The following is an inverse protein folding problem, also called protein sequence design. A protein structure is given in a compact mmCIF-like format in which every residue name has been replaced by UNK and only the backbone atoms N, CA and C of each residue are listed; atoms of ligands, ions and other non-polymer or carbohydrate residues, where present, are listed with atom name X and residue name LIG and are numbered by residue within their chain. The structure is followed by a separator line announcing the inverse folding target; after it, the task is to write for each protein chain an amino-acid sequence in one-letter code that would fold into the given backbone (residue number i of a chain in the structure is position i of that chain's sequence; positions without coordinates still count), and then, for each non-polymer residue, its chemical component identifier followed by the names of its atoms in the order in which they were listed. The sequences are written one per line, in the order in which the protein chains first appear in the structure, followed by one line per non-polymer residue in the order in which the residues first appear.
data_IF_988173162218
#
_entry.id   IF_988173162218
#
_cell.length_a   1.000
_cell.length_b   1.000
_cell.length_c   1.000
_cell.angle_alpha   90.00
_cell.angle_beta   90.00
_cell.angle_gamma   90.00
#
_symmetry.space_group_name_H-M   'P 1'
#
loop_
_entity.id
_entity.type
_entity.pdbx_description
1 polymer ?
#
# COMPACT_ATOMS: atom_id res chain seq x y z
N UNK A 1 -16.49 19.80 9.30
CA UNK A 1 -17.06 19.96 7.94
C UNK A 1 -15.25 20.38 7.39
N UNK A 2 -15.09 19.29 6.15
CA UNK A 2 -13.84 18.61 5.72
C UNK A 2 -13.71 19.57 4.36
N UNK A 3 -14.18 20.24 4.07
CA UNK A 3 -14.06 21.48 3.05
C UNK A 3 -13.03 22.71 3.05
N UNK A 4 -12.25 21.79 2.16
CA UNK A 4 -10.99 22.82 1.87
C UNK A 4 -10.57 23.24 0.75
N UNK A 5 -10.08 24.59 0.53
CA UNK A 5 -9.96 25.09 -0.57
C UNK A 5 -8.63 24.62 -0.69
N UNK A 6 -8.04 23.43 -1.68
CA UNK A 6 -6.50 22.84 -1.91
C UNK A 6 -5.95 24.24 -2.83
N UNK A 7 -6.68 24.39 -3.89
CA UNK A 7 -6.03 25.50 -4.81
C UNK A 7 -7.20 26.40 -5.50
N UNK A 8 -7.33 27.57 -5.85
CA UNK A 8 -8.09 28.14 -6.45
C UNK A 8 -8.93 27.52 -7.52
N UNK A 9 -10.05 27.23 -6.84
CA UNK A 9 -11.50 26.07 -7.71
C UNK A 9 -10.75 24.59 -7.72
N UNK A 10 -9.82 24.17 -6.50
CA UNK A 10 -9.70 22.61 -6.14
C UNK A 10 -9.99 22.67 -4.83
N UNK A 11 -11.22 21.68 -4.83
CA UNK A 11 -11.57 21.82 -2.99
C UNK A 11 -11.52 20.08 -2.68
N UNK A 12 -11.24 19.92 -1.75
CA UNK A 12 -11.74 18.34 -0.59
C UNK A 12 -12.50 18.44 -0.80
N UNK A 13 -13.22 17.42 -0.96
CA UNK A 13 -14.40 17.03 -0.49
C UNK A 13 -14.88 15.45 0.45
N UNK A 14 -13.47 14.93 0.46
CA UNK A 14 -13.56 13.85 0.89
C UNK A 14 -14.20 13.23 2.45
N UNK A 15 -13.99 12.22 3.11
CA UNK A 15 -14.25 12.16 4.18
C UNK A 15 -13.30 11.57 5.26
N UNK A 16 -13.03 11.35 6.55
CA UNK A 16 -12.74 10.47 7.37
C UNK A 16 -13.14 9.65 7.82
N UNK A 17 -12.75 7.99 7.88
CA UNK A 17 -13.68 7.10 8.73
C UNK A 17 -12.26 6.80 9.96
N UNK A 18 -12.78 6.92 10.84
CA UNK A 18 -12.25 6.46 12.30
C UNK A 18 -12.74 5.29 12.95
N UNK A 19 -13.82 4.51 12.16
CA UNK A 19 -15.02 3.53 12.70
C UNK A 19 -14.70 2.26 11.90
N UNK A 20 -14.12 2.31 10.93
CA UNK A 20 -14.02 0.89 10.21
C UNK A 20 -12.55 0.34 10.47
N UNK A 21 -12.86 -0.69 10.85
CA UNK A 21 -11.72 -1.59 11.74
C UNK A 21 -10.61 -2.70 10.90
N UNK A 22 -11.20 -3.03 9.69
CA UNK A 22 -10.38 -3.55 8.47
C UNK A 22 -10.37 -2.80 7.15
N UNK A 23 -9.97 -2.10 6.07
CA UNK A 23 -9.47 -2.36 5.10
C UNK A 23 -9.77 -3.20 4.24
N UNK A 24 -10.39 -3.32 3.17
CA UNK A 24 -11.24 -4.78 2.70
C UNK A 24 -11.41 -5.92 3.02
N UNK A 25 -12.01 -5.67 4.55
CA UNK A 25 -11.64 -6.98 5.63
C UNK A 25 -10.75 -7.61 5.69
N UNK A 26 -9.78 -7.37 5.39
CA UNK A 26 -8.23 -7.69 5.68
C UNK A 26 -7.37 -7.08 6.16
N UNK A 27 -7.35 -5.88 6.17
CA UNK A 27 -5.70 -5.05 6.65
C UNK A 27 -6.31 -4.58 8.01
N UNK A 28 -5.62 -4.16 8.93
CA UNK A 28 -6.38 -3.52 10.10
C UNK A 28 -5.80 -1.88 9.88
N UNK A 29 -6.73 -0.84 10.52
CA UNK A 29 -7.03 0.23 10.17
C UNK A 29 -6.80 1.16 11.72
N UNK A 30 -5.46 0.45 12.32
CA UNK A 30 -5.74 1.34 13.71
C UNK A 30 -5.70 3.09 13.79
N UNK A 31 -5.47 3.42 12.45
CA UNK A 31 -5.31 5.37 12.95
C UNK A 31 -6.47 5.71 11.55
N UNK A 32 -7.24 4.48 11.60
CA UNK A 32 -8.62 4.63 10.69
C UNK A 32 -7.81 4.63 8.70
N UNK A 33 -8.68 5.50 8.21
CA UNK A 33 -8.38 6.07 6.70
C UNK A 33 -9.20 6.97 6.58
N UNK A 34 -8.55 7.62 5.48
CA UNK A 34 -9.45 8.81 4.82
C UNK A 34 -9.72 8.19 3.21
N UNK A 35 -11.37 8.90 2.42
CA UNK A 35 -11.71 8.32 1.37
C UNK A 35 -12.23 9.37 0.84
N UNK A 36 -10.89 10.19 -0.17
CA UNK A 36 -10.51 11.10 -0.55
C UNK A 36 -11.17 11.60 -1.95
N UNK A 37 -11.82 12.47 -2.10
CA UNK A 37 -12.73 12.95 -3.24
C UNK A 37 -12.45 14.50 -3.60
N UNK A 38 -12.63 14.92 -4.91
CA UNK A 38 -11.87 16.55 -5.41
C UNK A 38 -13.15 16.97 -6.41
N UNK A 39 -13.68 18.11 -5.93
CA UNK A 39 -13.89 19.26 -7.16
C UNK A 39 -13.38 20.09 -7.46
N UNK A 40 -13.27 20.19 -9.03
CA UNK A 40 -13.08 21.41 -9.93
C UNK A 40 -14.09 21.75 -10.04
N UNK A 41 -13.83 23.53 -9.74
CA UNK A 41 -15.01 24.06 -9.75
C UNK A 41 -14.56 24.92 -10.99
N UNK A 42 -15.34 25.17 -12.34
CA UNK A 42 -14.92 26.52 -12.89
C UNK A 42 -16.03 26.49 -13.69
N UNK A 43 -16.11 27.07 -15.33
CA UNK A 43 -17.44 27.45 -16.00
C UNK A 43 -17.81 26.07 -15.55
N UNK A 44 -17.68 24.91 -15.70
CA UNK A 44 -18.24 23.36 -15.54
C UNK A 44 -17.46 22.67 -14.07
N UNK A 45 -18.23 21.98 -13.68
CA UNK A 45 -17.95 21.21 -12.54
C UNK A 45 -18.01 19.70 -12.39
N UNK A 46 -16.65 19.66 -12.22
CA UNK A 46 -16.36 17.78 -12.08
C UNK A 46 -15.76 17.70 -11.18
N UNK A 47 -16.28 16.38 -10.16
CA UNK A 47 -16.07 16.06 -9.25
C UNK A 47 -15.38 14.49 -9.66
N UNK A 48 -14.12 14.47 -9.13
CA UNK A 48 -13.02 13.84 -9.35
C UNK A 48 -13.04 12.58 -8.14
N UNK A 49 -13.20 11.15 -8.56
CA UNK A 49 -14.06 10.10 -7.37
C UNK A 49 -14.83 10.26 -6.78
N UNK A 50 -15.66 9.35 -6.09
CA UNK A 50 -16.49 9.44 -4.98
C UNK A 50 -15.83 8.95 -3.91
N UNK A 51 -16.63 8.41 -2.76
CA UNK A 51 -16.27 7.70 -1.49
C UNK A 51 -16.94 6.68 -1.33
N UNK A 52 -16.90 5.93 -0.18
CA UNK A 52 -17.11 4.08 0.16
C UNK A 52 -18.92 4.32 0.60
N UNK A 53 -19.79 3.68 0.31
CA UNK A 53 -21.19 4.51 0.08
C UNK A 53 -22.04 4.88 1.51
N UNK A 54 -21.36 4.43 2.97
CA UNK A 54 -21.42 4.76 4.23
C UNK A 54 -21.15 5.89 4.61
N UNK A 55 -20.42 6.76 3.57
CA UNK A 55 -20.05 8.03 3.91
C UNK A 55 -20.52 8.76 2.88
N UNK A 56 -21.50 8.21 2.11
CA UNK A 56 -22.00 8.97 0.47
C UNK A 56 -22.85 10.47 1.09
N UNK A 57 -23.71 10.27 2.35
CA UNK A 57 -24.19 11.94 2.58
C UNK A 57 -22.87 12.80 3.24
N UNK A 58 -22.22 12.49 3.78
CA UNK A 58 -21.13 13.71 4.07
C UNK A 58 -20.62 13.80 2.90
N UNK A 59 -19.83 13.40 2.08
CA UNK A 59 -19.83 13.78 0.83
C UNK A 59 -20.83 14.66 0.18
N UNK A 60 -21.96 14.51 -0.39
CA UNK A 60 -23.10 15.39 -0.74
C UNK A 60 -23.33 16.35 -0.27
N UNK A 61 -22.90 16.87 1.74
CA UNK A 61 -23.12 17.87 1.88
C UNK A 61 -21.52 18.62 1.58
N UNK A 62 -21.07 18.25 2.21
CA UNK A 62 -19.16 18.62 1.56
C UNK A 62 -19.53 19.68 0.24
N UNK A 63 -19.61 18.58 -1.06
CA UNK A 63 -20.22 18.70 -2.17
C UNK A 63 -21.24 20.20 -2.17
N UNK A 64 -22.10 20.31 -1.43
CA UNK A 64 -23.57 21.49 -1.51
C UNK A 64 -23.17 23.02 -0.93
N UNK A 65 -22.33 22.53 0.43
CA UNK A 65 -21.58 23.47 1.21
C UNK A 65 -20.29 24.51 0.16
N UNK A 66 -19.59 23.21 -1.00
CA UNK A 66 -18.54 24.06 -1.70
C UNK A 66 -18.92 24.32 -2.99
N UNK A 67 -20.14 24.18 -3.87
CA UNK A 67 -20.36 24.58 -4.83
C UNK A 67 -21.86 25.02 -4.85
N UNK A 68 -22.57 24.91 -3.65
CA UNK A 68 -24.07 25.66 -3.37
C UNK A 68 -24.96 24.82 -4.17
N UNK A 69 -25.79 24.98 -5.05
CA UNK A 69 -26.99 24.58 -6.17
C UNK A 69 -26.36 24.71 -7.42
N UNK A 70 -25.12 24.75 -7.61
CA UNK A 70 -24.84 24.70 -9.25
C UNK A 70 -24.32 22.75 -9.46
N UNK A 71 -24.84 22.80 -10.76
CA UNK A 71 -24.39 21.40 -11.10
C UNK A 71 -23.61 20.75 -10.55
N UNK A 72 -23.49 19.40 -11.03
CA UNK A 72 -21.84 18.94 -11.14
C UNK A 72 -22.34 18.20 -12.40
N UNK A 73 -21.28 18.76 -13.76
CA UNK A 73 -21.34 18.68 -15.02
C UNK A 73 -20.64 17.07 -15.32
N UNK A 74 -19.59 16.67 -14.30
CA UNK A 74 -18.96 15.47 -14.46
C UNK A 74 -18.52 14.79 -13.66
N UNK A 75 -18.84 13.56 -13.09
CA UNK A 75 -17.76 12.73 -12.54
C UNK A 75 -16.86 12.17 -13.15
N UNK A 76 -15.37 12.46 -12.85
CA UNK A 76 -14.38 11.40 -13.38
C UNK A 76 -14.13 10.34 -12.45
N UNK A 77 -13.82 9.03 -12.94
CA UNK A 77 -13.42 8.08 -12.06
C UNK A 77 -12.14 7.32 -12.43
N UNK A 78 -11.39 7.61 -11.53
CA UNK A 78 -9.62 7.27 -11.47
C UNK A 78 -9.92 5.93 -11.33
N UNK A 79 -10.81 5.28 -10.68
CA UNK A 79 -10.54 4.00 -9.80
C UNK A 79 -11.71 3.37 -9.35
N UNK A 80 -12.24 1.90 -9.87
CA UNK A 80 -13.45 1.67 -9.77
C UNK A 80 -13.72 0.58 -8.64
N UNK A 81 -12.91 0.97 -7.35
CA UNK A 81 -13.00 -0.27 -6.48
C UNK A 81 -13.90 1.03 -5.82
N UNK A 82 -15.08 -0.04 -5.01
CA UNK A 82 -16.25 0.48 -4.33
C UNK A 82 -16.21 1.63 -2.73
N UNK A 83 -14.76 1.48 -2.69
CA UNK A 83 -14.83 2.68 -1.85
C UNK A 83 -13.97 4.16 -2.52
N UNK A 84 -14.18 3.90 -3.32
CA UNK A 84 -14.49 5.25 -4.31
C UNK A 84 -15.54 5.34 -5.49
N UNK A 85 -16.38 4.74 -5.89
CA UNK A 85 -17.00 4.48 -6.85
C UNK A 85 -18.69 3.81 -6.16
N UNK A 86 -19.17 3.20 -4.73
CA UNK A 86 -20.14 2.85 -4.30
C UNK A 86 -21.23 4.18 -4.27
N UNK A 87 -20.57 5.00 -4.20
CA UNK A 87 -21.47 5.83 -3.95
C UNK A 87 -21.95 7.00 -4.80
N UNK A 88 -21.80 6.27 -6.58
CA UNK A 88 -21.88 6.60 -7.65
C UNK A 88 -23.27 6.72 -8.15
N UNK A 89 -24.46 5.62 -7.75
CA UNK A 89 -25.45 5.47 -7.99
C UNK A 89 -26.60 6.13 -7.41
N UNK A 90 -26.02 6.76 -6.11
CA UNK A 90 -26.51 8.00 -5.10
C UNK A 90 -26.37 9.29 -5.84
N UNK A 91 -25.43 9.22 -6.12
CA UNK A 91 -24.92 10.90 -7.10
C UNK A 91 -25.40 10.83 -8.31
N UNK A 92 -25.89 9.92 -9.15
CA UNK A 92 -26.21 9.97 -10.13
C UNK A 92 -27.62 10.34 -10.00
N UNK A 93 -28.10 9.97 -8.81
CA UNK A 93 -30.10 9.99 -8.97
C UNK A 93 -30.50 11.90 -7.84
N UNK A 94 -29.00 12.11 -7.23
CA UNK A 94 -28.88 13.46 -7.26
C UNK A 94 -28.77 14.78 -8.30
N UNK A 95 -27.80 14.46 -9.24
CA UNK A 95 -27.23 15.12 -10.11
C UNK A 95 -27.67 13.98 -11.36
N UNK A 96 -28.94 14.05 -11.77
CA UNK A 96 -29.66 13.38 -12.86
C UNK A 96 -28.66 13.44 -14.40
N UNK A 97 -27.98 14.72 -14.50
CA UNK A 97 -27.79 15.31 -15.96
C UNK A 97 -25.95 15.00 -15.80
N UNK A 98 -25.61 14.66 -14.75
CA UNK A 98 -23.98 14.29 -14.68
C UNK A 98 -23.68 13.28 -16.06
N UNK A 99 -22.34 14.16 -16.28
CA UNK A 99 -21.33 12.61 -17.07
C UNK A 99 -20.47 12.28 -16.55
N UNK A 100 -20.79 10.70 -16.81
CA UNK A 100 -19.47 9.58 -15.87
C UNK A 100 -18.45 9.53 -17.05
N UNK A 101 -17.39 10.15 -16.21
CA UNK A 101 -15.95 10.25 -17.76
C UNK A 101 -15.07 8.68 -17.01
N UNK A 102 -14.54 7.89 -18.42
CA UNK A 102 -13.98 7.04 -17.84
C UNK A 102 -13.60 5.83 -19.11
N UNK A 103 -12.50 5.34 -18.75
CA UNK A 103 -11.91 4.61 -20.12
C UNK A 103 -13.10 3.86 -20.36
N UNK A 104 -12.58 2.89 -21.75
CA UNK A 104 -13.84 1.94 -21.69
C UNK A 104 -14.14 0.58 -20.45
N UNK A 105 -12.98 0.27 -20.10
CA UNK A 105 -13.01 -0.84 -18.70
C UNK A 105 -13.82 -0.37 -17.37
N UNK A 106 -13.65 1.24 -17.20
CA UNK A 106 -13.96 1.77 -16.08
C UNK A 106 -15.61 1.98 -16.19
N UNK A 107 -16.13 2.35 -17.74
CA UNK A 107 -17.22 2.49 -18.40
C UNK A 107 -18.24 1.00 -17.99
N UNK A 108 -17.67 -0.05 -18.74
CA UNK A 108 -18.02 -1.22 -18.27
C UNK A 108 -18.28 -1.63 -16.93
N UNK A 109 -17.42 -1.61 -15.88
CA UNK A 109 -17.34 -2.02 -14.47
C UNK A 109 -18.53 -0.84 -14.01
N UNK A 110 -18.97 0.03 -14.85
CA UNK A 110 -20.26 1.13 -14.03
C UNK A 110 -21.39 0.31 -14.37
N UNK A 111 -21.51 0.13 -15.56
CA UNK A 111 -22.60 -0.86 -16.17
C UNK A 111 -22.69 -2.12 -15.16
N UNK A 112 -21.82 -2.99 -14.94
CA UNK A 112 -21.56 -4.34 -14.17
C UNK A 112 -22.12 -4.11 -12.64
N UNK A 113 -21.26 -3.03 -11.88
CA UNK A 113 -21.83 -2.88 -10.26
C UNK A 113 -22.99 -1.92 -10.58
N UNK A 114 -23.60 -0.74 -11.59
CA UNK A 114 -24.44 -0.26 -10.73
C UNK A 114 -25.79 0.09 -11.76
N UNK A 115 -25.34 -0.74 -13.16
CA UNK A 115 -26.38 -0.82 -14.17
C UNK A 115 -26.38 0.63 -14.88
N UNK A 116 -25.28 1.68 -14.56
CA UNK A 116 -25.39 2.79 -15.30
C UNK A 116 -25.06 2.79 -17.24
N UNK A 117 -25.60 2.81 -17.98
CA UNK A 117 -25.32 2.64 -19.27
C UNK A 117 -25.24 4.52 -20.19
N UNK A 118 -26.03 5.17 -19.80
CA UNK A 118 -26.37 6.14 -20.28
C UNK A 118 -25.53 7.39 -19.35
N UNK A 119 -25.25 8.54 -20.95
CA UNK A 119 -24.73 10.04 -19.85
C UNK A 119 -23.20 9.76 -19.43
N UNK A 120 -22.57 9.03 -20.39
CA UNK A 120 -21.05 8.68 -20.10
C UNK A 120 -20.30 8.78 -20.84
N UNK A 121 -19.15 9.47 -21.02
CA UNK A 121 -17.85 10.13 -21.46
C UNK A 121 -16.79 8.79 -21.80
N UNK A 122 -16.89 8.05 -23.27
CA UNK A 122 -14.96 7.38 -22.61
C UNK A 122 -13.79 8.38 -23.09
N UNK A 123 -12.90 8.20 -22.37
CA UNK A 123 -11.75 8.82 -22.51
C UNK A 123 -10.41 7.73 -23.12
N UNK A 124 -9.37 8.10 -23.57
CA UNK A 124 -8.41 7.44 -24.03
C UNK A 124 -7.45 8.34 -23.32
N UNK A 125 -6.37 7.08 -23.26
CA UNK A 125 -4.71 8.00 -23.03
C UNK A 125 -4.52 9.51 -23.59
N UNK A 126 -4.32 10.59 -22.72
CA UNK A 126 -3.63 11.78 -23.45
C UNK A 126 -4.94 12.59 -23.85
N UNK A 127 -6.06 12.16 -23.91
CA UNK A 127 -7.15 12.87 -23.80
C UNK A 127 -7.50 13.88 -22.84
N UNK A 128 -8.44 15.11 -23.16
CA UNK A 128 -8.37 16.01 -22.19
C UNK A 128 -9.69 16.65 -22.60
N UNK A 129 -10.32 17.35 -21.41
CA UNK A 129 -11.86 17.37 -21.02
C UNK A 129 -11.86 18.83 -20.53
N UNK A 130 -12.45 19.77 -21.11
CA UNK A 130 -12.22 21.59 -20.75
C UNK A 130 -13.45 21.85 -19.76
N UNK A 131 -13.01 22.89 -18.91
CA UNK A 131 -13.84 22.66 -17.74
C UNK A 131 -14.05 24.39 -17.76
N UNK A 132 -13.43 24.94 -18.83
CA UNK A 132 -14.02 25.99 -19.09
C UNK A 132 -12.20 26.89 -18.93
N UNK A 133 -11.58 27.35 -17.81
CA UNK A 133 -10.11 28.10 -17.97
C UNK A 133 -9.17 26.89 -17.53
N UNK A 134 -9.81 25.60 -17.23
CA UNK A 134 -8.84 24.31 -16.70
C UNK A 134 -9.21 23.27 -17.97
N UNK A 135 -8.34 22.51 -17.49
CA UNK A 135 -8.56 21.11 -18.53
C UNK A 135 -7.98 20.51 -17.72
N UNK A 136 -8.96 18.82 -17.92
CA UNK A 136 -8.92 17.59 -17.29
C UNK A 136 -7.89 16.79 -18.43
N UNK A 137 -6.76 16.40 -18.40
CA UNK A 137 -5.77 15.64 -19.33
C UNK A 137 -5.89 13.66 -18.42
N UNK A 138 -5.87 12.98 -19.58
CA UNK A 138 -6.10 11.82 -18.74
C UNK A 138 -5.10 10.60 -19.27
N UNK A 139 -4.29 10.04 -18.30
CA UNK A 139 -3.30 9.09 -18.42
C UNK A 139 -3.41 7.68 -17.92
N UNK A 140 -3.29 6.60 -18.50
CA UNK A 140 -4.38 5.08 -18.32
C UNK A 140 -2.82 4.38 -17.51
N UNK A 141 -3.28 3.96 -16.00
CA UNK A 141 -2.28 3.43 -15.29
C UNK A 141 -2.84 2.14 -14.71
N UNK A 142 -2.76 1.36 -15.71
CA UNK A 142 -3.45 -0.16 -15.97
C UNK A 142 -2.88 -1.13 -14.87
N UNK A 143 -3.34 -1.57 -13.80
CA UNK A 143 -3.03 -2.36 -12.47
C UNK A 143 -2.35 -1.59 -11.62
N UNK A 144 -2.51 -0.80 -12.04
CA UNK A 144 -2.32 0.57 -10.20
C UNK A 144 -3.39 0.81 -9.10
N UNK A 145 -4.12 -0.13 -8.87
CA UNK A 145 -4.09 -1.38 -8.83
C UNK A 145 -4.55 -2.22 -9.57
N UNK A 146 -6.22 -1.87 -10.51
CA UNK A 146 -6.94 -2.63 -10.96
C UNK A 146 -6.40 -2.15 -13.10
N UNK A 147 -7.43 -3.01 -13.21
CA UNK A 147 -7.08 -3.11 -14.75
C UNK A 147 -7.16 -1.56 -15.49
N UNK A 148 -8.36 -0.99 -14.99
CA UNK A 148 -9.65 0.33 -15.63
C UNK A 148 -8.57 1.81 -14.91
N UNK A 149 -7.90 1.25 -14.08
CA UNK A 149 -7.06 2.49 -13.27
C UNK A 149 -6.50 3.44 -14.11
N UNK A 150 -6.73 4.90 -14.07
CA UNK A 150 -6.54 6.19 -14.58
C UNK A 150 -6.02 6.94 -13.58
N UNK A 151 -4.93 8.06 -14.03
CA UNK A 151 -4.71 9.32 -13.50
C UNK A 151 -5.06 10.47 -13.79
N UNK A 152 -5.73 11.59 -13.40
CA UNK A 152 -6.02 12.56 -14.27
C UNK A 152 -5.44 14.01 -13.42
N UNK A 153 -4.87 14.96 -15.15
CA UNK A 153 -4.15 15.96 -14.39
C UNK A 153 -4.77 17.33 -14.58
N UNK A 154 -4.86 18.23 -14.35
CA UNK A 154 -4.80 19.70 -14.41
C UNK A 154 -3.80 20.35 -14.43
N UNK A 155 -3.21 20.49 -15.84
CA UNK A 155 -1.86 21.25 -16.03
C UNK A 155 -1.97 22.97 -15.73
N UNK A 156 -2.69 23.49 -15.78
CA UNK A 156 -3.33 24.72 -15.48
C UNK A 156 -2.43 24.93 -13.59
N UNK A 157 -2.94 24.14 -13.01
CA UNK A 157 -2.44 24.06 -11.57
C UNK A 157 -1.44 22.95 -11.25
N UNK A 158 -0.88 22.85 -12.20
CA UNK A 158 0.16 21.58 -12.06
C UNK A 158 -0.44 20.03 -11.25
N UNK A 159 -1.61 19.92 -10.75
CA UNK A 159 -2.36 18.80 -9.93
C UNK A 159 -2.78 17.48 -10.30
N UNK A 160 -2.26 16.83 -10.02
CA UNK A 160 -1.96 15.39 -10.27
C UNK A 160 -2.97 14.83 -9.24
N UNK A 161 -4.11 14.41 -9.89
CA UNK A 161 -5.19 13.13 -8.95
C UNK A 161 -4.83 11.77 -9.43
N UNK A 162 -4.60 10.77 -8.57
CA UNK A 162 -4.09 9.30 -8.88
C UNK A 162 -4.94 8.65 -8.64
N UNK A 163 -6.00 8.74 -7.74
CA UNK A 163 -6.50 7.32 -7.54
C UNK A 163 -5.82 6.82 -6.46
N UNK A 164 -5.67 5.45 -6.48
CA UNK A 164 -5.10 5.05 -5.40
C UNK A 164 -3.34 5.01 -4.99
N UNK A 165 -2.82 5.63 -6.18
CA UNK A 165 -1.12 5.72 -6.28
C UNK A 165 -0.70 6.90 -5.38
N UNK A 166 0.40 6.79 -4.25
CA UNK A 166 0.90 7.49 -3.78
C UNK A 166 -0.14 7.42 -2.16
N UNK A 167 -1.40 6.85 -2.18
CA UNK A 167 -1.98 6.50 -0.97
C UNK A 167 -1.79 6.49 0.03
N UNK A 168 -2.07 6.35 1.44
CA UNK A 168 -1.63 5.73 2.69
C UNK A 168 -2.87 5.58 3.69
N UNK A 169 -2.91 4.39 4.13
CA UNK A 169 -3.45 4.10 5.74
C UNK A 169 -3.92 5.60 6.35
N UNK A 170 -4.94 6.15 7.10
CA UNK A 170 -4.45 6.77 8.44
C UNK A 170 -5.83 7.78 7.68
N UNK A 171 -6.65 8.11 8.59
CA UNK A 171 -7.17 9.56 8.50
C UNK A 171 -6.93 10.54 8.88
N UNK A 172 -7.30 12.14 8.52
CA UNK A 172 -6.32 12.88 8.31
C UNK A 172 -6.98 13.75 9.41
N UNK A 173 -5.72 14.18 10.49
CA UNK A 173 -5.85 15.06 11.64
C UNK A 173 -5.92 15.98 11.69
N UNK A 174 -7.18 17.07 11.13
CA UNK A 174 -7.34 18.05 11.14
C UNK A 174 -6.91 19.26 9.78
N UNK A 175 -5.88 18.67 9.57
CA UNK A 175 -5.12 19.00 7.98
C UNK A 175 -5.37 18.15 7.04
N UNK A 176 -4.94 18.76 5.77
CA UNK A 176 -5.63 18.22 4.46
C UNK A 176 -3.94 17.67 3.58
N UNK A 177 -3.34 18.58 3.59
CA UNK A 177 -2.10 19.02 2.92
C UNK A 177 -1.20 18.53 4.13
N UNK A 178 0.04 17.91 3.35
CA UNK A 178 0.88 17.11 4.29
C UNK A 178 1.73 18.23 5.25
N UNK A 179 2.09 19.51 4.58
CA UNK A 179 2.21 20.74 5.61
C UNK A 179 1.95 21.12 6.75
N UNK A 180 0.36 20.69 7.05
CA UNK A 180 -0.57 20.65 7.88
C UNK A 180 -0.47 19.89 9.15
N UNK A 181 0.12 18.60 8.55
CA UNK A 181 -0.18 17.25 9.43
C UNK A 181 1.02 16.81 9.85
N UNK A 182 1.06 16.00 11.07
CA UNK A 182 2.26 15.06 11.65
C UNK A 182 2.21 13.83 10.52
N UNK A 183 3.48 14.04 10.14
CA UNK A 183 3.64 12.89 8.51
C UNK A 183 4.12 11.46 9.41
N UNK A 184 4.72 11.73 10.74
CA UNK A 184 5.46 10.60 11.25
C UNK A 184 5.01 9.04 11.03
N UNK A 185 3.92 8.87 11.26
CA UNK A 185 3.15 7.77 11.01
C UNK A 185 2.74 7.31 9.50
N UNK A 186 2.39 8.66 8.32
CA UNK A 186 1.74 8.35 7.34
C UNK A 186 3.04 7.64 6.33
N UNK A 187 4.23 7.56 6.75
CA UNK A 187 5.42 7.44 6.04
C UNK A 187 5.16 5.43 6.11
N UNK A 188 5.54 5.14 7.45
CA UNK A 188 5.30 3.66 7.34
C UNK A 188 3.80 3.06 6.82
N UNK A 189 2.61 4.17 7.38
CA UNK A 189 1.27 3.53 6.55
C UNK A 189 1.80 3.79 5.15
N UNK A 190 2.19 4.57 4.31
CA UNK A 190 2.07 4.37 3.11
C UNK A 190 3.07 3.30 2.59
N UNK A 191 3.97 2.75 3.34
CA UNK A 191 4.59 1.58 2.59
C UNK A 191 3.67 0.68 3.15
N UNK A 192 2.87 0.06 4.23
CA UNK A 192 2.11 -0.49 4.48
C UNK A 192 0.78 -0.58 3.55
N UNK A 193 0.12 0.28 3.01
CA UNK A 193 -1.17 0.33 2.28
C UNK A 193 -0.05 -0.08 0.64
N UNK A 194 0.98 0.16 0.44
CA UNK A 194 1.62 0.16 -0.97
C UNK A 194 2.26 -1.79 -1.02
N UNK A 195 2.23 -2.27 0.26
CA UNK A 195 2.45 -3.74 0.03
C UNK A 195 1.19 -4.32 0.61
N UNK A 196 0.07 -3.97 0.98
CA UNK A 196 -1.01 -4.98 1.15
C UNK A 196 -2.06 -4.77 -0.56
N UNK A 197 -1.87 -3.60 -0.98
CA UNK A 197 -2.70 -3.06 -1.95
C UNK A 197 -1.83 -2.90 -3.50
N UNK A 198 -1.13 -2.59 -3.49
CA UNK A 198 -0.58 -2.37 -4.61
C UNK A 198 0.96 -3.01 -5.16
N UNK A 199 1.53 -3.98 -3.67
CA UNK A 199 2.93 -4.15 -3.96
C UNK A 199 2.85 -5.14 -4.88
N UNK A 200 1.85 -6.12 -5.60
CA UNK A 200 2.17 -7.44 -6.56
C UNK A 200 2.31 -6.12 -8.19
N UNK A 201 2.42 -5.35 -8.03
CA UNK A 201 2.09 -4.67 -9.39
C UNK A 201 3.22 -3.62 -9.81
N UNK A 202 4.38 -3.79 -9.16
CA UNK A 202 5.46 -3.19 -9.37
C UNK A 202 6.45 -2.88 -10.81
N UNK A 203 6.33 -3.63 -11.88
CA UNK A 203 6.24 -3.02 -12.95
C UNK A 203 4.98 -2.33 -13.69
N UNK A 204 4.15 -2.43 -13.67
CA UNK A 204 2.83 -1.32 -13.75
C UNK A 204 2.61 0.00 -13.40
N UNK A 205 3.40 -0.56 -11.82
CA UNK A 205 3.97 1.12 -11.32
C UNK A 205 5.16 1.93 -11.95
N UNK A 206 5.90 1.46 -12.11
CA UNK A 206 7.32 1.67 -12.83
C UNK A 206 6.61 2.55 -14.52
N UNK A 207 5.93 1.52 -15.17
CA UNK A 207 5.31 2.61 -16.32
C UNK A 207 4.42 3.68 -15.96
N UNK A 208 3.65 3.46 -14.85
CA UNK A 208 2.87 4.84 -14.32
C UNK A 208 3.49 6.03 -14.16
N UNK A 209 4.90 5.60 -13.53
CA UNK A 209 6.04 6.81 -12.89
C UNK A 209 6.64 7.19 -14.15
N UNK A 210 6.87 6.22 -15.11
CA UNK A 210 8.20 7.15 -16.45
C UNK A 210 6.68 8.22 -17.36
N UNK A 211 5.42 7.79 -16.92
CA UNK A 211 4.40 8.43 -17.70
C UNK A 211 4.64 9.88 -16.89
N UNK A 212 4.19 9.90 -15.69
CA UNK A 212 3.88 11.01 -14.83
C UNK A 212 5.00 11.99 -14.90
N UNK A 213 6.59 11.46 -15.17
CA UNK A 213 8.03 11.93 -14.64
C UNK A 213 7.77 13.07 -16.23
N UNK A 214 7.09 13.02 -16.94
CA UNK A 214 6.81 14.16 -17.36
C UNK A 214 6.15 15.27 -17.91
N UNK A 215 5.25 15.13 -16.45
CA UNK A 215 4.45 16.33 -16.57
C UNK A 215 5.01 17.02 -15.02
N UNK A 216 4.67 18.47 -15.15
CA UNK A 216 5.11 19.44 -14.13
C UNK A 216 4.09 18.97 -12.97
N UNK A 217 4.53 18.34 -11.76
CA UNK A 217 3.66 18.53 -10.53
C UNK A 217 3.82 18.85 -9.53
N UNK A 218 3.12 19.64 -9.35
CA UNK A 218 3.20 20.39 -7.66
C UNK A 218 2.26 20.06 -6.81
N UNK A 219 1.23 19.33 -7.03
CA UNK A 219 0.31 19.19 -6.10
C UNK A 219 -0.40 17.30 -6.53
N UNK A 220 0.00 16.66 -5.64
CA UNK A 220 -0.32 14.98 -5.97
C UNK A 220 -1.94 14.99 -5.21
N UNK A 221 -3.06 14.29 -5.29
CA UNK A 221 -3.98 14.78 -4.57
C UNK A 221 -4.22 12.47 -4.80
N UNK A 222 -4.10 12.05 -4.04
CA UNK A 222 -4.56 10.64 -3.79
C UNK A 222 -6.07 10.27 -3.03
N UNK A 223 -6.96 9.28 -3.35
CA UNK A 223 -7.91 9.12 -2.56
C UNK A 223 -7.70 8.31 -1.30
N UNK A 224 -6.49 8.11 -0.74
CA UNK A 224 -6.48 8.05 0.76
C UNK A 224 -5.39 9.17 1.15
N UNK A 225 -5.06 9.31 2.05
CA UNK A 225 -4.37 9.96 2.77
C UNK A 225 -3.75 11.48 2.62
N UNK A 226 -3.05 12.14 3.08
CA UNK A 226 -2.66 13.56 2.80
C UNK A 226 -2.44 14.17 1.18
N UNK A 227 -3.09 15.27 0.80
CA UNK A 227 -2.49 16.25 -0.14
C UNK A 227 -0.77 16.19 -0.60
N UNK A 228 -0.52 15.98 -1.31
CA UNK A 228 1.06 15.75 -1.17
C UNK A 228 2.10 17.20 -2.11
N UNK A 229 2.27 18.35 -1.19
CA UNK A 229 2.46 19.48 -2.05
C UNK A 229 4.27 19.40 -1.63
N UNK A 230 4.70 19.93 -0.28
CA UNK A 230 5.84 20.05 0.07
C UNK A 230 6.83 18.33 0.01
N UNK A 231 6.29 17.18 0.35
CA UNK A 231 6.94 16.04 0.41
C UNK A 231 6.56 15.21 -1.00
N UNK A 232 6.12 15.83 -2.30
CA UNK A 232 5.60 14.70 -3.36
C UNK A 232 6.95 14.25 -3.96
N UNK A 233 8.25 14.59 -3.76
CA UNK A 233 9.24 14.45 -4.60
C UNK A 233 9.60 13.01 -3.59
N UNK A 234 9.48 13.07 -2.20
CA UNK A 234 9.62 12.00 -1.28
C UNK A 234 8.76 10.64 -1.61
N UNK A 235 7.58 11.35 -1.52
CA UNK A 235 6.78 10.05 -2.10
C UNK A 235 6.63 9.80 -3.36
N UNK A 236 7.26 10.09 -4.57
CA UNK A 236 7.30 9.41 -5.75
C UNK A 236 8.60 8.80 -5.25
N UNK A 237 9.83 9.42 -4.87
CA UNK A 237 11.06 8.61 -4.83
C UNK A 237 10.43 7.35 -4.18
N UNK A 238 9.62 7.43 -2.94
CA UNK A 238 9.60 6.25 -1.95
C UNK A 238 8.48 4.79 -3.44
N UNK A 239 7.79 5.44 -4.15
CA UNK A 239 7.00 4.11 -4.96
C UNK A 239 7.83 3.81 -6.00
N UNK A 240 9.05 4.96 -6.33
CA UNK A 240 9.84 4.36 -7.66
C UNK A 240 10.41 2.97 -6.44
N UNK A 241 11.29 3.31 -5.66
CA UNK A 241 11.65 1.98 -4.77
C UNK A 241 11.14 1.14 -4.34
N UNK A 242 9.96 1.31 -3.71
CA UNK A 242 9.06 0.14 -3.38
C UNK A 242 8.96 -0.42 -4.50
N UNK A 243 8.24 0.32 -5.74
CA UNK A 243 8.18 -0.59 -7.45
C UNK A 243 9.31 -1.25 -7.43
N UNK A 244 10.05 -0.88 -7.56
CA UNK A 244 11.32 -1.54 -7.99
C UNK A 244 11.90 -2.80 -7.06
N UNK A 245 10.87 -3.02 -5.80
CA UNK A 245 11.64 -3.56 -4.63
C UNK A 245 12.14 -3.93 -3.83
N UNK A 246 13.03 -2.28 -3.77
CA UNK A 246 14.83 -2.34 -3.42
C UNK A 246 13.99 -2.15 -1.74
N UNK A 247 14.90 -2.97 -1.13
CA UNK A 247 14.58 -2.81 0.20
C UNK A 247 16.15 -1.95 1.10
N UNK A 248 15.71 -1.15 2.00
CA UNK A 248 16.27 -0.65 3.05
C UNK A 248 17.29 -1.82 3.88
N UNK A 249 18.42 -1.42 4.10
CA UNK A 249 19.45 -2.51 4.86
C UNK A 249 18.58 -2.34 6.19
N UNK A 250 18.57 -3.40 6.64
CA UNK A 250 17.30 -4.23 7.77
C UNK A 250 17.18 -5.87 7.66
N UNK A 251 16.89 -5.89 9.32
CA UNK A 251 16.24 -7.42 9.25
C UNK A 251 15.04 -7.78 9.84
N UNK A 252 14.22 -8.06 9.39
CA UNK A 252 12.86 -8.86 10.19
C UNK A 252 13.04 -10.22 10.09
N UNK A 253 12.78 -10.23 11.88
CA UNK A 253 12.64 -11.88 12.29
C UNK A 253 11.38 -11.76 12.12
N UNK A 254 10.39 -13.06 11.57
CA UNK A 254 9.23 -13.40 12.03
C UNK A 254 9.41 -14.73 11.99
N UNK A 255 8.38 -15.13 12.91
CA UNK A 255 8.17 -16.52 14.39
C UNK A 255 7.09 -16.52 14.72
N UNK A 256 6.64 -18.30 14.73
CA UNK A 256 5.50 -19.18 15.25
C UNK A 256 6.34 -19.86 16.01
N UNK A 257 5.78 -19.69 17.36
CA UNK A 257 6.22 -20.10 18.76
C UNK A 257 4.93 -20.43 19.45
N UNK A 258 5.34 -22.13 19.74
CA UNK A 258 4.15 -22.83 20.95
C UNK A 258 4.21 -22.76 22.26
N UNK A 259 5.28 -23.02 22.53
CA UNK A 259 5.31 -22.65 23.41
C UNK A 259 6.99 -21.95 24.65
N UNK A 260 7.62 -21.26 23.57
CA UNK A 260 8.57 -20.17 23.52
C UNK A 260 9.91 -20.60 23.03
N UNK A 261 10.28 -21.96 23.49
CA UNK A 261 11.26 -22.34 22.68
C UNK A 261 11.68 -22.11 21.13
N UNK A 262 11.36 -21.99 20.28
CA UNK A 262 11.51 -21.35 19.41
C UNK A 262 11.65 -19.64 19.04
N UNK A 263 10.53 -19.14 20.20
CA UNK A 263 10.95 -17.89 20.16
C UNK A 263 12.32 -17.33 21.12
N UNK A 264 12.75 -17.95 22.00
CA UNK A 264 14.07 -17.91 22.95
C UNK A 264 15.11 -18.03 21.55
N UNK A 265 15.09 -19.21 20.49
CA UNK A 265 15.53 -19.18 19.29
C UNK A 265 15.65 -17.91 18.85
N UNK A 266 14.60 -17.35 18.29
CA UNK A 266 14.46 -15.85 17.58
C UNK A 266 15.23 -14.74 18.62
N UNK A 267 14.91 -14.91 19.87
CA UNK A 267 15.69 -13.60 20.92
C UNK A 267 16.87 -13.78 20.79
N UNK A 268 17.90 -14.96 20.80
CA UNK A 268 19.18 -15.22 20.92
C UNK A 268 19.94 -14.54 19.25
N UNK A 269 19.04 -15.44 18.34
CA UNK A 269 19.58 -14.57 17.19
C UNK A 269 19.70 -13.40 16.98
N UNK A 270 18.60 -12.18 17.11
CA UNK A 270 18.48 -10.92 17.17
C UNK A 270 19.17 -10.22 18.34
N UNK A 271 19.83 -10.75 18.92
CA UNK A 271 20.51 -10.13 19.64
C UNK A 271 22.01 -10.18 19.78
N UNK A 272 22.38 -11.86 19.04
CA UNK A 272 23.26 -12.01 18.31
C UNK A 272 23.81 -11.10 17.01
N UNK A 273 22.93 -10.68 16.42
CA UNK A 273 22.88 -10.07 14.99
C UNK A 273 23.03 -8.35 15.48
N UNK A 274 22.16 -7.68 16.80
CA UNK A 274 22.67 -7.03 17.32
C UNK A 274 23.98 -6.37 17.86
N UNK A 275 25.04 -7.55 18.80
CA UNK A 275 26.15 -7.07 18.60
C UNK A 275 27.00 -7.68 17.48
N UNK A 276 26.67 -7.57 16.27
CA UNK A 276 27.79 -7.75 14.96
C UNK A 276 26.68 -6.33 14.67
N UNK A 277 26.10 -5.43 15.16
CA UNK A 277 26.23 -4.28 14.82
C UNK A 277 24.45 -4.00 13.77
N UNK A 278 23.92 -5.35 13.37
CA UNK A 278 23.15 -5.19 12.34
C UNK A 278 22.13 -4.33 12.93
N UNK A 279 21.48 -3.37 12.26
CA UNK A 279 19.75 -2.63 12.60
C UNK A 279 19.46 -1.55 11.06
N UNK A 280 18.44 -1.49 11.03
CA UNK A 280 17.29 -2.01 12.39
C UNK A 280 17.09 -3.56 12.90
N UNK A 281 16.38 -4.28 13.86
CA UNK A 281 15.89 -5.25 13.37
C UNK A 281 14.77 -4.90 14.07
N UNK A 282 13.47 -5.80 13.58
CA UNK A 282 12.11 -5.93 14.03
C UNK A 282 11.83 -7.81 13.88
N UNK A 283 10.90 -7.53 15.06
CA UNK A 283 10.75 -9.09 15.63
C UNK A 283 9.35 -9.17 16.11
N UNK A 284 8.91 -10.02 15.31
CA UNK A 284 7.73 -10.20 14.80
C UNK A 284 6.78 -11.47 15.64
N UNK A 285 6.41 -12.09 16.72
CA UNK A 285 5.50 -13.36 16.85
C UNK A 285 4.13 -13.03 15.97
N UNK A 286 4.09 -14.01 15.38
CA UNK A 286 3.21 -14.28 14.17
C UNK A 286 2.09 -14.73 14.84
N UNK A 287 1.51 -15.27 16.09
CA UNK A 287 0.43 -15.65 16.67
C UNK A 287 -0.28 -14.26 17.01
N UNK A 288 0.71 -13.09 17.25
CA UNK A 288 0.21 -11.76 17.79
C UNK A 288 0.30 -10.32 16.94
N UNK A 289 1.11 -10.80 16.06
CA UNK A 289 1.36 -9.68 14.87
C UNK A 289 0.64 -9.23 14.22
N UNK A 290 -0.30 -8.45 13.34
CA UNK A 290 -0.89 -7.78 12.59
C UNK A 290 0.50 -8.47 11.21
N UNK A 291 -0.02 -8.79 10.34
CA UNK A 291 0.46 -9.64 9.27
C UNK A 291 0.69 -7.99 8.08
N UNK A 292 0.26 -7.03 7.97
CA UNK A 292 -0.09 -6.21 7.35
C UNK A 292 1.24 -5.34 7.43
N UNK A 293 1.44 -5.42 8.84
CA UNK A 293 2.61 -4.73 9.30
C UNK A 293 3.97 -5.65 9.04
N UNK A 294 3.80 -6.57 9.49
CA UNK A 294 5.15 -7.86 9.25
C UNK A 294 5.19 -7.39 7.44
N UNK A 295 4.28 -8.01 6.64
CA UNK A 295 4.38 -7.33 4.93
C UNK A 295 5.30 -6.03 5.18
N UNK A 296 4.64 -5.24 5.53
CA UNK A 296 5.06 -3.59 5.13
C UNK A 296 6.74 -3.88 5.66
N UNK A 297 7.22 -4.31 6.86
CA UNK A 297 8.30 -4.15 7.00
C UNK A 297 8.91 -5.20 6.28
N UNK A 298 8.84 -6.64 5.22
CA UNK A 298 9.11 -7.06 4.72
C UNK A 298 9.57 -6.46 3.02
N UNK A 299 8.78 -5.67 3.01
CA UNK A 299 8.71 -4.35 1.87
C UNK A 299 10.08 -3.36 2.04
N UNK A 300 10.48 -3.28 3.22
CA UNK A 300 11.11 -2.32 3.49
C UNK A 300 12.38 -2.18 3.76
N UNK A 301 12.66 -3.86 4.31
CA UNK A 301 13.81 -4.44 4.36
C UNK A 301 14.79 -5.20 3.65
N UNK A 302 15.58 -5.62 3.34
CA UNK A 302 16.43 -6.30 2.51
C UNK A 302 16.49 -8.05 2.56
N UNK A 303 16.44 -8.24 4.31
CA UNK A 303 16.56 -9.57 4.96
C UNK A 303 15.43 -9.81 5.72
N UNK A 304 15.10 -11.17 5.84
CA UNK A 304 14.02 -11.43 6.48
C UNK A 304 14.36 -12.71 6.88
N UNK A 305 14.23 -13.47 8.20
CA UNK A 305 14.96 -14.05 9.40
C UNK A 305 13.89 -15.08 9.72
N UNK A 306 13.33 -16.35 9.39
CA UNK A 306 11.75 -17.00 9.70
C UNK A 306 12.15 -18.09 10.17
N UNK A 307 11.65 -18.33 11.19
CA UNK A 307 11.29 -19.05 12.27
C UNK A 307 9.79 -20.12 12.63
N UNK A 308 10.10 -21.62 12.76
CA UNK A 308 8.73 -21.99 12.76
C UNK A 308 8.92 -23.36 13.06
N UNK A 309 8.26 -23.39 14.28
CA UNK A 309 8.41 -25.39 14.46
C UNK A 309 7.58 -26.09 13.38
N UNK A 310 7.73 -27.41 13.56
CA UNK A 310 7.11 -28.01 12.83
C UNK A 310 5.88 -28.32 14.09
N UNK A 311 4.75 -28.36 12.71
CA UNK A 311 3.38 -28.17 13.34
C UNK A 311 2.95 -29.57 11.94
N UNK A 312 1.96 -30.54 12.65
CA UNK A 312 0.71 -31.36 12.15
C UNK A 312 1.94 -31.79 10.43
N UNK A 313 3.35 -32.11 10.53
CA UNK A 313 4.27 -32.63 9.66
C UNK A 313 4.23 -31.48 8.63
N UNK A 314 4.36 -29.99 8.91
CA UNK A 314 4.23 -28.58 8.27
C UNK A 314 4.79 -27.62 8.90
N UNK A 315 4.65 -26.49 8.37
CA UNK A 315 4.79 -25.28 9.10
C UNK A 315 3.62 -25.18 10.26
N UNK A 316 4.10 -23.66 10.89
CA UNK A 316 2.99 -23.27 11.84
C UNK A 316 2.16 -22.75 11.42
N UNK A 317 1.08 -22.51 11.42
CA UNK A 317 -0.57 -22.18 10.31
C UNK A 317 -0.01 -20.54 10.22
N UNK A 318 0.17 -19.38 11.31
CA UNK A 318 0.41 -18.32 10.96
C UNK A 318 2.01 -17.72 10.46
N UNK A 319 3.00 -18.86 9.94
CA UNK A 319 4.14 -18.52 9.65
C UNK A 319 3.62 -18.84 7.71
N UNK A 320 3.26 -19.98 7.44
CA UNK A 320 2.33 -20.07 6.36
C UNK A 320 1.59 -19.08 5.91
N UNK A 321 0.82 -18.73 6.54
CA UNK A 321 0.12 -17.65 5.95
C UNK A 321 0.80 -16.22 5.67
N UNK A 322 1.66 -16.00 6.70
CA UNK A 322 2.49 -14.83 6.25
C UNK A 322 3.49 -15.11 4.84
N UNK A 323 4.39 -16.40 5.16
CA UNK A 323 4.49 -16.43 3.79
C UNK A 323 3.70 -16.80 1.88
N UNK A 324 2.64 -17.05 2.28
CA UNK A 324 1.44 -16.95 1.10
C UNK A 324 0.87 -15.70 0.96
N UNK A 325 0.96 -14.76 1.69
CA UNK A 325 0.89 -13.04 1.44
C UNK A 325 2.52 -12.63 0.75
N UNK A 326 3.52 -13.24 1.60
CA UNK A 326 4.94 -12.83 0.59
C UNK A 326 4.95 -13.22 -0.91
N UNK A 327 4.97 -14.63 -1.34
CA UNK A 327 4.54 -15.26 -2.34
C UNK A 327 3.34 -14.81 -3.03
N UNK A 328 2.10 -14.53 -3.13
CA UNK A 328 1.22 -13.36 -3.79
C UNK A 328 1.58 -11.68 -3.99
N UNK A 329 2.31 -11.55 -3.70
CA UNK A 329 3.54 -10.31 -3.97
C UNK A 329 4.46 -10.73 -4.97
N UNK A 330 5.24 -11.69 -4.83
CA UNK A 330 5.69 -12.16 -5.90
C UNK A 330 7.23 -11.06 -5.90
N UNK A 331 7.74 -10.67 -4.46
CA UNK A 331 8.77 -10.23 -3.95
C UNK A 331 9.97 -10.73 -5.05
N UNK A 332 10.94 -9.83 -5.25
CA UNK A 332 12.37 -10.76 -6.45
C UNK A 332 13.20 -11.38 -5.47
N UNK A 333 13.79 -10.48 -4.65
CA UNK A 333 15.10 -10.51 -4.21
C UNK A 333 14.72 -10.41 -2.75
N UNK A 334 15.62 -10.76 -1.74
CA UNK A 334 15.87 -10.67 -0.21
C UNK A 334 16.80 -11.62 -0.33
N UNK A 335 17.33 -11.58 0.80
CA UNK A 335 18.40 -12.17 1.62
C UNK A 335 17.40 -13.08 3.06
N UNK A 336 17.77 -13.96 3.05
CA UNK A 336 16.80 -15.09 3.55
C UNK A 336 17.78 -16.17 4.46
N UNK A 337 17.16 -16.67 5.73
CA UNK A 337 17.49 -17.30 6.70
C UNK A 337 16.23 -17.59 7.45
N UNK A 338 16.60 -18.81 7.86
CA UNK A 338 15.62 -19.95 8.39
C UNK A 338 15.74 -20.75 9.64
N UNK A 339 15.28 -20.51 10.68
CA UNK A 339 15.15 -21.93 11.92
C UNK A 339 14.46 -22.10 12.12
N UNK A 340 14.34 -23.54 12.60
CA UNK A 340 13.12 -24.02 13.05
C UNK A 340 13.37 -24.89 14.16
N UNK A 341 11.87 -25.48 15.32
CA UNK A 341 11.82 -26.63 15.76
C UNK A 341 11.30 -28.26 15.72
N UNK A 342 11.35 -29.22 16.50
CA UNK A 342 10.95 -29.75 16.16
C UNK A 342 10.81 -31.32 17.36
N UNK A 343 9.72 -32.08 17.86
CA UNK A 343 9.86 -32.86 18.45
C UNK A 343 10.53 -33.92 18.43
N UNK A 344 9.90 -34.80 17.16
CA UNK A 344 9.92 -36.45 16.78
C UNK A 344 10.38 -36.31 15.38
N UNK A 345 9.93 -34.91 14.83
CA UNK A 345 9.88 -35.48 13.08
C UNK A 345 9.95 -33.93 13.16
N UNK A 346 11.04 -33.89 11.87
CA UNK A 346 11.22 -32.47 11.56
C UNK A 346 10.71 -32.15 10.02
N UNK A 347 10.28 -30.68 9.92
CA UNK A 347 9.80 -30.75 8.19
C UNK A 347 9.49 -29.27 7.63
N UNK A 348 9.87 -28.12 9.01
CA UNK A 348 9.66 -27.03 9.26
C UNK A 348 10.78 -26.58 8.04
N UNK A 349 11.47 -26.57 8.64
CA UNK A 349 12.79 -26.27 7.88
C UNK A 349 12.92 -26.15 6.43
N UNK A 350 12.70 -27.31 6.14
CA UNK A 350 12.50 -27.82 4.77
C UNK A 350 11.60 -27.18 3.97
N UNK A 351 10.31 -26.51 4.24
CA UNK A 351 9.16 -26.00 3.32
C UNK A 351 9.99 -24.59 3.80
N UNK A 352 10.78 -23.77 4.74
CA UNK A 352 11.22 -22.83 4.66
C UNK A 352 12.14 -22.72 3.28
N UNK A 353 12.90 -23.58 3.35
CA UNK A 353 13.65 -23.50 2.26
C UNK A 353 13.14 -23.58 0.90
N UNK A 354 12.00 -24.55 0.78
CA UNK A 354 11.01 -24.80 -0.80
C UNK A 354 10.67 -23.37 -0.85
N UNK A 355 10.23 -22.57 -0.15
CA UNK A 355 9.27 -21.02 0.33
C UNK A 355 10.66 -20.54 -0.75
N UNK A 356 12.32 -20.41 -0.45
CA UNK A 356 13.18 -19.78 -0.61
C UNK A 356 13.36 -19.62 -2.21
N UNK A 357 13.52 -20.99 -2.04
CA UNK A 357 14.16 -21.72 -3.96
C UNK A 357 12.88 -21.13 -4.23
N UNK A 358 11.93 -21.04 -4.30
CA UNK A 358 10.45 -20.58 -5.19
C UNK A 358 10.44 -19.51 -5.40
N UNK A 359 10.73 -18.42 -4.81
CA UNK A 359 11.01 -16.75 -4.96
C UNK A 359 12.23 -16.54 -5.19
N UNK A 360 12.89 -17.41 -5.84
CA UNK A 360 14.65 -17.32 -5.88
C UNK A 360 15.56 -16.18 -5.03
N UNK A 361 14.81 -16.30 -3.98
CA UNK A 361 15.51 -15.78 -2.60
C UNK A 361 16.82 -16.38 -2.30
N UNK A 362 17.71 -15.34 -1.99
CA UNK A 362 19.29 -15.41 -1.39
C UNK A 362 19.23 -16.45 -0.05
N UNK A 363 19.33 -17.76 -0.06
CA UNK A 363 19.41 -18.28 1.24
C UNK A 363 21.18 -17.72 2.01
N UNK A 364 21.16 -16.86 3.06
CA UNK A 364 22.13 -16.63 3.81
C UNK A 364 23.04 -17.97 3.84
N UNK A 365 22.86 -18.78 4.82
CA UNK A 365 23.21 -20.15 5.69
C UNK A 365 22.45 -21.45 5.27
N UNK A 366 22.50 -22.63 5.66
CA UNK A 366 21.98 -23.80 5.72
C UNK A 366 20.67 -23.57 7.16
N UNK A 367 19.71 -23.88 6.73
CA UNK A 367 18.73 -23.39 7.81
C UNK A 367 19.34 -24.50 9.24
N UNK A 368 18.83 -23.45 10.23
CA UNK A 368 19.22 -23.88 11.42
C UNK A 368 17.93 -24.80 12.64
N UNK A 369 18.02 -25.46 12.66
CA UNK A 369 17.35 -26.66 13.55
C UNK A 369 17.54 -27.27 14.61
N UNK A 370 16.67 -27.35 15.85
CA UNK A 370 16.40 -27.31 17.12
C UNK A 370 15.80 -28.55 16.79
N UNK A 371 15.90 -29.58 17.97
CA UNK A 371 15.41 -30.62 18.44
C UNK A 371 14.81 -30.18 20.09
N UNK A 372 13.59 -30.41 19.99
CA UNK A 372 12.95 -30.21 21.44
C UNK A 372 13.30 -28.75 22.10
N UNK A 373 13.71 -28.61 23.46
CA UNK A 373 14.02 -27.56 24.48
C UNK A 373 15.06 -26.56 23.41
N UNK A 374 15.41 -25.36 23.71
CA UNK A 374 16.57 -24.67 23.40
C UNK A 374 17.15 -24.51 24.56
N UNK A 375 18.55 -24.41 24.48
CA UNK A 375 19.86 -24.63 25.67
C UNK A 375 20.79 -24.14 24.73
N UNK A 376 21.96 -24.03 25.71
CA UNK A 376 23.68 -23.91 24.86
C UNK A 376 24.01 -24.29 23.88
N UNK A 377 23.46 -25.59 23.64
CA UNK A 377 24.19 -26.61 22.37
C UNK A 377 23.71 -26.23 21.41
N UNK A 378 22.98 -24.89 21.20
CA UNK A 378 23.00 -23.86 19.83
C UNK A 378 23.04 -22.81 19.93
N UNK A 379 23.96 -22.28 20.68
CA UNK A 379 24.78 -21.05 20.86
C UNK A 379 25.48 -21.17 19.52
N UNK A 380 26.40 -22.08 19.12
CA UNK A 380 27.19 -21.68 18.12
C UNK A 380 26.29 -21.75 16.98
N UNK A 381 25.21 -22.41 16.60
CA UNK A 381 24.42 -22.65 15.40
C UNK A 381 23.62 -21.28 15.33
N UNK A 382 23.13 -21.10 16.46
CA UNK A 382 22.68 -19.35 16.33
C UNK A 382 23.64 -18.28 16.11
N UNK A 383 24.64 -18.60 16.27
CA UNK A 383 26.15 -17.37 16.19
C UNK A 383 25.90 -17.75 14.68
N UNK A 384 26.65 -18.70 14.02
CA UNK A 384 27.14 -19.08 12.59
C UNK A 384 25.68 -18.66 11.65
N UNK A 385 24.38 -18.23 12.12
CA UNK A 385 23.52 -17.74 11.48
C UNK A 385 23.34 -16.13 10.94
N UNK A 386 23.68 -15.45 12.86
CA UNK A 386 23.87 -14.12 13.18
C UNK A 386 25.20 -13.82 11.60
N UNK A 387 26.32 -14.46 12.20
CA UNK A 387 27.60 -14.29 11.25
C UNK A 387 27.25 -14.27 9.12
N UNK A 388 26.01 -15.08 9.19
CA UNK A 388 26.14 -15.29 7.89
C UNK A 388 24.95 -14.18 7.30
N UNK A 389 24.16 -13.61 8.27
CA UNK A 389 23.08 -12.64 8.24
C UNK A 389 23.78 -11.30 7.94
N UNK A 390 24.78 -11.29 9.01
CA UNK A 390 25.25 -10.05 9.02
C UNK A 390 26.17 -9.44 7.97
N UNK A 391 26.88 -10.72 7.48
CA UNK A 391 27.92 -10.54 6.36
C UNK A 391 26.99 -9.73 5.14
N UNK A 392 25.76 -10.26 4.68
CA UNK A 392 25.36 -9.65 3.68
C UNK A 392 25.05 -8.69 3.91
N UNK A 393 24.52 -8.31 5.60
CA UNK A 393 24.20 -6.94 5.35
C UNK A 393 25.01 -5.54 5.66
N UNK A 394 26.34 -6.14 5.56
CA UNK A 394 27.46 -5.63 5.19
C UNK A 394 28.35 -5.31 3.95
N UNK A 395 27.54 -5.92 3.02
CA UNK A 395 27.86 -5.73 1.56
C UNK A 395 26.79 -4.59 1.27
N UNK A 396 25.60 -4.83 1.28
CA UNK A 396 24.62 -4.21 1.19
C UNK A 396 25.06 -2.98 1.47
N UNK A 397 26.03 -2.31 2.47
CA UNK A 397 26.45 -0.80 3.13
C UNK A 397 27.53 -0.49 1.57
N UNK A 398 28.38 -1.45 1.49
CA UNK A 398 29.62 -1.19 0.50
C UNK A 398 29.58 -0.48 -0.36
N UNK A 399 27.97 -1.33 -1.36
CA UNK A 399 27.62 -1.22 -2.81
C UNK A 399 27.28 0.05 -3.33
N UNK A 400 27.41 1.32 -2.83
CA UNK A 400 27.42 2.83 -3.31
C UNK A 400 28.38 3.19 -4.22
#
# INVERSE_FOLDING_TARGET
MNITEILPGIHYVGVNDRTTTRFEGLWSLPHGVSYNAYLVADEKVALIDTVEEAFGSRLFENIRETIGDRPIDYLVVNHMEPDHSSSISALKRLYPEIKIVGNAKTLQMIGGYYGIEADTVEIREGESLSLGNRTLTFYMAPMVHWPETMVTYCPEQKTLFTGDAFGTFGALDGGILDRQLELGHFWDEMIRYYACIVGKYGAPVQKALQKIRTLEIETICSTHGPVWEQEKERVIALYDRLSRYQGEPGTVIAYGSMYGNTEQMAEHIARNLAERGVRPIRMYNLSSADPSVVLRDVFKYDTLVVGSPTYNGDLFPEVEALLRKIEARGIPQRTFAAFGSFTWASAAVKHLREFAEKLKWTMCCEPLEMKQGFDGRYDDACDRLADAVAARWGDCRTGN
#
